data_IF_621782390091
#
_entry.id   IF_621782390091
#
_cell.length_a   1.000
_cell.length_b   1.000
_cell.length_c   1.000
_cell.angle_alpha   90.00
_cell.angle_beta   90.00
_cell.angle_gamma   90.00
#
_symmetry.space_group_name_H-M   'P 1'
#
loop_
_entity.id
_entity.type
_entity.pdbx_description
1 polymer ?
#
# COMPACT_ATOMS: atom_id res chain seq x y z
N UNK A 1 -57.68 -17.87 46.81
CA UNK A 1 -57.65 -18.08 45.19
C UNK A 1 -56.89 -16.52 44.90
N UNK A 2 -57.10 -15.52 45.78
CA UNK A 2 -56.74 -14.01 45.80
C UNK A 2 -55.30 -14.01 45.60
N UNK A 3 -55.02 -14.37 47.01
CA UNK A 3 -52.53 -14.38 47.17
C UNK A 3 -52.44 -15.23 46.20
N UNK A 4 -52.91 -15.91 45.67
CA UNK A 4 -51.69 -17.07 44.74
C UNK A 4 -51.89 -15.96 43.34
N UNK A 5 -52.97 -15.48 42.91
CA UNK A 5 -53.48 -14.72 42.01
C UNK A 5 -52.25 -13.57 41.83
N UNK A 6 -52.50 -12.62 42.99
CA UNK A 6 -51.21 -11.93 43.27
C UNK A 6 -49.67 -12.03 42.92
N UNK A 7 -49.33 -13.35 43.57
CA UNK A 7 -48.01 -13.63 43.64
C UNK A 7 -47.65 -13.79 42.05
N UNK A 8 -48.71 -15.02 41.14
CA UNK A 8 -48.42 -14.70 39.98
C UNK A 8 -48.76 -13.41 39.02
N UNK A 9 -49.24 -13.10 39.53
CA UNK A 9 -48.80 -11.35 38.24
C UNK A 9 -48.06 -10.35 38.90
N UNK A 10 -47.19 -10.97 40.11
CA UNK A 10 -46.15 -9.91 40.52
C UNK A 10 -44.52 -10.86 39.74
N UNK A 11 -44.83 -12.07 39.38
CA UNK A 11 -43.90 -13.05 39.37
C UNK A 11 -43.82 -12.98 37.19
N UNK A 12 -44.57 -12.76 37.02
CA UNK A 12 -44.84 -12.30 35.34
C UNK A 12 -43.84 -11.32 34.37
N UNK A 13 -43.75 -10.10 35.26
CA UNK A 13 -42.68 -8.72 34.90
C UNK A 13 -41.24 -9.64 35.13
N UNK A 14 -41.13 -10.15 35.84
CA UNK A 14 -39.53 -10.82 36.50
C UNK A 14 -39.01 -11.86 34.95
N UNK A 15 -39.80 -12.56 34.07
CA UNK A 15 -39.58 -13.51 33.43
C UNK A 15 -39.21 -12.62 32.18
N UNK A 16 -39.57 -11.13 31.44
CA UNK A 16 -39.50 -10.34 30.46
C UNK A 16 -38.98 -9.72 30.94
N UNK A 17 -37.73 -9.60 31.68
CA UNK A 17 -36.13 -8.80 32.19
C UNK A 17 -35.23 -9.61 31.69
N UNK A 18 -35.46 -11.02 31.74
CA UNK A 18 -34.60 -11.83 31.34
C UNK A 18 -34.34 -12.29 29.74
N UNK A 19 -34.96 -11.18 28.78
CA UNK A 19 -35.09 -11.33 27.42
C UNK A 19 -33.90 -10.16 27.16
N UNK A 20 -32.73 -9.78 27.19
CA UNK A 20 -32.06 -9.01 27.42
C UNK A 20 -31.40 -9.50 25.66
N UNK A 21 -31.46 -9.10 24.71
CA UNK A 21 -30.24 -9.78 23.66
C UNK A 21 -29.08 -9.27 23.82
N UNK A 22 -28.42 -10.72 23.58
CA UNK A 22 -26.85 -10.63 24.20
C UNK A 22 -26.28 -9.93 23.26
N UNK A 23 -26.04 -8.56 23.42
CA UNK A 23 -25.17 -7.87 22.44
C UNK A 23 -24.03 -8.24 22.49
N UNK A 24 -23.29 -8.46 21.34
CA UNK A 24 -21.68 -9.06 21.92
C UNK A 24 -20.71 -8.06 22.45
N UNK A 25 -20.23 -8.81 23.94
CA UNK A 25 -19.87 -8.12 24.17
C UNK A 25 -18.43 -6.84 23.80
N UNK A 26 -18.27 -5.53 23.82
CA UNK A 26 -17.36 -4.81 23.06
C UNK A 26 -15.77 -5.46 23.45
N UNK A 27 -14.94 -6.02 22.46
CA UNK A 27 -14.22 -7.21 22.46
C UNK A 27 -12.97 -6.06 22.38
N UNK A 28 -12.63 -5.11 23.28
CA UNK A 28 -11.54 -3.66 23.12
C UNK A 28 -11.09 -3.77 24.75
N UNK A 29 -10.16 -4.01 24.46
CA UNK A 29 -8.65 -4.22 25.62
C UNK A 29 -7.64 -3.29 25.34
N UNK A 30 -6.83 -3.11 26.70
CA UNK A 30 -5.63 -2.30 26.48
C UNK A 30 -4.68 -3.33 27.19
N UNK A 31 -3.70 -3.22 26.03
CA UNK A 31 -2.28 -3.27 26.64
C UNK A 31 -0.84 -2.90 26.37
N UNK A 32 -0.45 -2.79 27.07
CA UNK A 32 0.84 -1.87 27.01
C UNK A 32 0.81 -1.00 25.73
N UNK A 33 0.11 0.02 26.58
CA UNK A 33 -0.18 1.93 26.43
C UNK A 33 -0.57 1.50 24.65
N UNK A 34 -1.37 0.18 24.27
CA UNK A 34 -2.14 0.13 22.93
C UNK A 34 -3.40 -0.25 23.56
N UNK A 35 -4.93 0.01 22.43
CA UNK A 35 -5.88 -0.46 22.77
C UNK A 35 -6.13 -1.79 21.29
N UNK A 36 -6.89 -2.50 21.53
CA UNK A 36 -6.90 -3.84 20.45
C UNK A 36 -8.33 -3.39 20.64
N UNK A 37 -9.47 -3.22 19.03
CA UNK A 37 -10.25 -3.09 19.38
C UNK A 37 -10.96 -5.14 18.30
N UNK A 38 -11.29 -5.83 18.70
CA UNK A 38 -12.09 -6.54 17.84
C UNK A 38 -13.33 -6.48 18.05
N UNK A 39 -14.09 -6.57 16.53
CA UNK A 39 -14.90 -6.14 15.91
C UNK A 39 -15.78 -7.52 15.19
N UNK A 40 -16.72 -8.51 15.61
CA UNK A 40 -16.80 -9.75 15.56
C UNK A 40 -18.44 -9.65 14.48
N UNK A 41 -18.41 -9.39 13.22
CA UNK A 41 -19.63 -9.46 12.25
C UNK A 41 -19.99 -10.74 11.95
N UNK A 42 -19.72 -11.82 12.20
CA UNK A 42 -19.78 -13.45 11.82
C UNK A 42 -18.74 -13.77 10.31
N UNK A 43 -19.12 -12.99 9.53
CA UNK A 43 -18.53 -13.50 8.27
C UNK A 43 -17.31 -12.38 8.49
N UNK A 44 -16.85 -11.53 9.07
CA UNK A 44 -15.65 -10.66 9.00
C UNK A 44 -15.57 -10.37 10.18
N UNK A 45 -13.95 -10.38 10.38
CA UNK A 45 -13.70 -10.44 12.21
C UNK A 45 -12.64 -9.08 11.66
N UNK A 46 -12.31 -8.18 12.35
CA UNK A 46 -11.80 -6.60 12.43
C UNK A 46 -11.11 -6.90 13.45
N UNK A 47 -9.53 -6.92 13.52
CA UNK A 47 -8.39 -6.87 14.86
C UNK A 47 -7.92 -4.97 14.27
N UNK A 48 -8.30 -3.87 15.18
CA UNK A 48 -7.84 -2.78 15.33
C UNK A 48 -6.96 -2.32 16.14
N UNK A 49 -5.68 -2.21 15.87
CA UNK A 49 -4.68 -1.70 16.92
C UNK A 49 -4.31 0.11 16.79
N UNK A 50 -4.62 -0.02 17.80
CA UNK A 50 -4.44 1.68 18.29
C UNK A 50 -2.91 2.27 19.55
N UNK A 51 -2.45 3.27 19.54
CA UNK A 51 -1.40 3.12 20.14
C UNK A 51 -1.71 4.97 20.84
N UNK A 52 -2.10 4.53 22.00
CA UNK A 52 -2.30 5.35 23.09
C UNK A 52 -1.51 6.45 23.55
N UNK A 53 -1.68 7.58 23.53
CA UNK A 53 -0.87 8.58 24.30
C UNK A 53 -0.60 8.71 25.41
N UNK A 54 0.41 9.20 26.35
CA UNK A 54 0.41 9.46 27.51
C UNK A 54 -0.66 9.97 28.33
N UNK A 55 -1.76 10.38 27.84
CA UNK A 55 -2.70 10.55 28.98
C UNK A 55 -3.97 9.70 28.44
N UNK A 56 -4.03 8.47 27.91
CA UNK A 56 -4.39 7.88 27.88
C UNK A 56 -5.83 8.23 26.67
N UNK A 57 -5.70 9.06 26.31
CA UNK A 57 -6.96 10.01 25.55
C UNK A 57 -7.21 9.39 23.96
N UNK A 58 -8.67 8.80 24.06
CA UNK A 58 -8.56 8.34 22.42
C UNK A 58 -8.94 9.16 21.34
N UNK A 59 -9.32 10.46 21.29
CA UNK A 59 -9.38 11.43 20.49
C UNK A 59 -8.00 11.75 19.70
N UNK A 60 -6.82 11.07 19.86
CA UNK A 60 -5.55 11.60 19.24
C UNK A 60 -4.86 9.56 19.06
N UNK A 61 -5.89 8.90 19.49
CA UNK A 61 -4.98 7.38 19.18
C UNK A 61 -4.87 7.24 17.70
N UNK A 62 -3.58 7.01 17.35
CA UNK A 62 -3.14 6.33 16.06
C UNK A 62 -3.31 5.10 15.43
N UNK A 63 -3.82 4.53 14.90
CA UNK A 63 -4.32 3.35 13.94
C UNK A 63 -2.73 2.51 13.86
N UNK A 64 -2.26 1.74 14.38
CA UNK A 64 -0.82 0.72 13.82
C UNK A 64 -1.36 -0.52 13.49
N UNK A 65 -2.07 -1.02 13.54
CA UNK A 65 -2.27 -2.25 12.74
C UNK A 65 -3.86 -2.47 12.29
N UNK A 66 -4.02 -3.30 11.84
CA UNK A 66 -4.98 -3.45 11.40
C UNK A 66 -5.32 -5.05 10.28
N UNK A 67 -5.80 -5.65 11.02
CA UNK A 67 -6.55 -7.14 10.51
C UNK A 67 -7.69 -7.40 10.28
N UNK A 68 -8.33 -8.06 9.08
CA UNK A 68 -9.32 -8.04 8.57
C UNK A 68 -9.18 -9.41 8.10
N UNK A 69 -10.15 -10.46 9.02
CA UNK A 69 -10.11 -12.11 8.66
C UNK A 69 -11.36 -12.41 8.02
N UNK A 70 -11.24 -12.84 7.03
CA UNK A 70 -12.75 -13.59 6.39
C UNK A 70 -13.02 -14.78 6.13
N UNK A 71 -14.01 -16.43 6.08
CA UNK A 71 -13.02 -17.08 6.09
C UNK A 71 -12.46 -18.10 4.85
N UNK A 72 -12.47 -17.11 3.79
CA UNK A 72 -11.76 -17.23 2.84
C UNK A 72 -10.54 -16.22 2.35
N UNK A 73 -9.95 -15.27 3.21
CA UNK A 73 -9.15 -14.46 3.29
C UNK A 73 -8.42 -13.22 4.19
N UNK A 74 -7.41 -13.67 4.48
CA UNK A 74 -7.04 -12.04 5.92
C UNK A 74 -6.06 -10.80 5.31
N UNK A 75 -6.43 -10.08 5.66
CA UNK A 75 -6.10 -8.70 4.59
C UNK A 75 -5.21 -8.40 6.45
N UNK A 76 -3.95 -8.20 5.82
CA UNK A 76 -3.39 -7.17 6.89
C UNK A 76 -2.57 -6.16 6.72
N UNK A 77 -2.44 -4.82 7.48
CA UNK A 77 -2.44 -3.39 7.08
C UNK A 77 -1.24 -2.89 8.34
N UNK A 78 -0.36 -2.65 8.47
CA UNK A 78 0.28 -1.93 9.48
C UNK A 78 0.69 -0.39 8.68
N UNK A 79 0.47 0.35 10.29
CA UNK A 79 0.48 2.04 9.74
C UNK A 79 1.52 2.12 9.90
N UNK A 80 2.36 2.93 9.58
CA UNK A 80 3.84 3.21 9.99
C UNK A 80 3.79 5.05 10.20
N UNK A 81 3.75 5.70 10.57
CA UNK A 81 3.59 7.23 10.71
C UNK A 81 5.12 7.62 9.97
N UNK A 82 6.12 7.32 9.72
CA UNK A 82 6.88 7.43 8.73
C UNK A 82 6.85 7.13 7.23
N UNK A 83 6.91 7.50 6.33
CA UNK A 83 7.05 7.34 5.17
C UNK A 83 8.37 7.42 4.79
N UNK A 84 9.07 6.95 3.70
CA UNK A 84 10.49 7.08 3.05
C UNK A 84 9.94 7.37 1.49
N UNK A 85 10.25 9.30 1.55
CA UNK A 85 9.83 9.81 0.28
C UNK A 85 11.51 9.63 -0.36
N UNK A 86 11.86 8.27 -1.28
CA UNK A 86 13.10 8.26 -1.90
C UNK A 86 13.10 9.66 -3.05
N UNK A 87 14.39 10.53 -2.56
CA UNK A 87 14.59 11.66 -3.03
C UNK A 87 14.99 11.21 -4.67
N UNK A 88 14.78 11.74 -5.94
CA UNK A 88 15.80 11.21 -7.14
C UNK A 88 16.80 12.30 -6.88
N UNK A 89 17.84 11.46 -7.47
CA UNK A 89 19.37 11.57 -7.43
C UNK A 89 19.72 12.94 -8.22
N UNK A 90 18.68 13.60 -8.90
CA UNK A 90 18.90 14.92 -9.79
C UNK A 90 18.65 16.11 -8.56
N UNK A 91 17.89 15.92 -7.37
CA UNK A 91 17.49 16.51 -6.44
C UNK A 91 18.97 17.13 -5.56
N UNK A 92 19.90 15.40 -5.06
CA UNK A 92 20.55 15.67 -4.57
C UNK A 92 22.18 16.51 -4.69
N UNK A 93 22.54 16.77 -3.63
CA UNK A 93 23.65 17.60 -4.01
C UNK A 93 24.54 17.02 -4.81
N UNK A 94 26.11 17.63 -5.80
CA UNK A 94 26.76 16.81 -6.55
C UNK A 94 27.68 15.74 -5.90
N UNK A 95 27.73 16.44 -4.63
CA UNK A 95 29.31 14.86 -4.29
C UNK A 95 28.53 13.87 -3.64
N UNK A 96 26.98 13.77 -3.66
CA UNK A 96 26.29 12.68 -3.00
C UNK A 96 25.28 12.27 -4.05
N UNK A 97 25.49 12.87 -5.34
CA UNK A 97 25.07 12.01 -6.61
C UNK A 97 25.50 10.57 -7.16
N UNK A 98 25.01 9.51 -7.33
CA UNK A 98 25.60 8.17 -7.96
C UNK A 98 25.92 8.83 -8.99
N UNK A 99 27.33 8.21 -9.39
CA UNK A 99 27.92 8.29 -10.89
C UNK A 99 26.83 7.76 -12.10
N UNK A 100 26.33 8.92 -13.02
CA UNK A 100 25.62 8.72 -14.24
C UNK A 100 25.64 7.20 -15.07
N UNK A 101 24.92 6.19 -14.09
CA UNK A 101 24.98 4.94 -15.26
C UNK A 101 24.11 5.25 -16.46
N UNK A 102 24.75 5.60 -17.50
CA UNK A 102 24.27 5.95 -18.85
C UNK A 102 23.78 4.57 -19.26
N UNK A 103 22.37 4.15 -19.20
CA UNK A 103 22.08 3.27 -19.77
C UNK A 103 21.39 3.09 -21.28
N UNK A 104 21.03 1.83 -22.03
CA UNK A 104 20.59 2.00 -22.89
C UNK A 104 19.54 0.70 -23.23
N UNK A 105 19.31 -0.25 -21.80
CA UNK A 105 18.28 -0.53 -21.63
C UNK A 105 16.92 -0.40 -21.48
N UNK A 106 15.73 -0.79 -22.26
CA UNK A 106 14.41 -0.34 -21.44
C UNK A 106 13.90 -0.20 -22.80
N UNK A 107 12.50 0.75 -22.93
CA UNK A 107 11.57 1.15 -23.89
C UNK A 107 11.87 2.47 -24.53
N UNK A 108 11.98 2.67 -25.50
CA UNK A 108 12.47 4.04 -26.50
C UNK A 108 10.66 3.82 -27.25
N UNK A 109 10.81 5.41 -27.12
CA UNK A 109 9.82 5.71 -28.37
C UNK A 109 10.17 6.83 -29.18
N UNK A 110 10.61 7.24 -30.57
CA UNK A 110 10.87 7.41 -30.81
C UNK A 110 10.23 7.48 -32.51
N UNK A 111 10.91 9.19 -33.36
CA UNK A 111 10.68 9.43 -34.37
C UNK A 111 11.48 9.45 -35.60
N UNK A 112 11.58 8.96 -36.56
CA UNK A 112 12.51 9.34 -37.67
C UNK A 112 11.51 10.39 -38.74
N UNK A 113 12.20 11.57 -39.09
CA UNK A 113 11.82 12.20 -40.48
C UNK A 113 13.14 12.72 -40.75
N UNK A 114 13.56 12.01 -42.28
CA UNK A 114 14.63 12.08 -42.56
C UNK A 114 14.20 12.75 -44.33
N UNK A 115 15.12 14.15 -44.41
CA UNK A 115 14.70 14.98 -45.84
C UNK A 115 15.31 13.87 -47.13
N UNK A 116 14.55 13.56 -47.86
CA UNK A 116 14.69 12.76 -48.57
C UNK A 116 16.25 12.70 -49.62
N UNK A 117 16.77 11.73 -50.00
CA UNK A 117 17.42 10.89 -50.26
C UNK A 117 17.99 9.34 -50.13
N UNK A 118 19.50 9.15 -50.31
CA UNK A 118 19.91 7.61 -50.99
C UNK A 118 19.70 7.25 -49.63
N UNK A 119 20.27 8.22 -48.25
CA UNK A 119 20.24 7.69 -47.22
C UNK A 119 18.64 6.99 -46.28
N UNK A 120 17.82 7.99 -46.91
CA UNK A 120 16.22 7.75 -46.58
C UNK A 120 15.51 6.51 -47.05
N UNK A 121 16.25 5.93 -48.17
CA UNK A 121 15.99 4.64 -49.05
C UNK A 121 16.39 3.19 -48.07
N UNK A 122 17.50 3.34 -47.61
CA UNK A 122 17.55 2.12 -46.83
C UNK A 122 17.13 2.11 -45.36
N UNK A 123 16.09 3.08 -44.45
CA UNK A 123 15.66 3.09 -43.37
C UNK A 123 14.54 3.03 -43.85
N UNK A 124 13.37 2.26 -42.86
CA UNK A 124 11.99 2.50 -43.19
C UNK A 124 11.26 4.05 -42.72
N UNK A 125 11.43 5.06 -43.47
CA UNK A 125 11.02 6.22 -43.88
C UNK A 125 9.64 6.32 -43.32
N UNK A 126 8.76 5.39 -43.82
CA UNK A 126 7.35 5.22 -43.98
C UNK A 126 6.46 4.94 -42.25
N UNK A 127 7.82 4.67 -41.23
CA UNK A 127 7.42 4.68 -39.60
C UNK A 127 7.84 6.04 -38.91
N UNK A 128 7.03 6.78 -38.90
CA UNK A 128 6.90 8.08 -38.03
C UNK A 128 7.16 7.77 -36.33
N UNK A 129 6.01 6.64 -36.26
CA UNK A 129 6.10 6.41 -34.82
C UNK A 129 6.98 4.97 -34.64
N UNK A 130 8.00 4.71 -33.53
CA UNK A 130 8.60 3.42 -34.05
C UNK A 130 8.97 3.06 -32.16
N UNK A 131 8.91 1.99 -31.98
CA UNK A 131 8.83 1.37 -30.52
C UNK A 131 10.13 0.34 -30.49
N UNK A 132 11.00 0.89 -29.43
CA UNK A 132 12.01 -0.02 -29.70
C UNK A 132 12.15 -0.16 -27.89
N UNK A 133 12.31 -2.20 -27.93
CA UNK A 133 12.65 -2.52 -26.69
C UNK A 133 13.83 -3.24 -26.66
N UNK A 134 15.22 -2.27 -25.77
CA UNK A 134 15.96 -2.99 -25.79
C UNK A 134 16.52 -3.76 -24.47
N UNK A 135 16.76 -5.09 -24.64
CA UNK A 135 16.76 -5.89 -23.03
C UNK A 135 18.23 -6.28 -23.05
N UNK A 136 19.52 -5.65 -23.90
CA UNK A 136 20.97 -6.57 -23.75
C UNK A 136 21.79 -4.65 -23.97
N UNK A 137 22.40 -4.48 -23.24
CA UNK A 137 23.07 -3.37 -23.39
C UNK A 137 24.90 -3.59 -23.37
N UNK A 138 25.67 -3.19 -23.97
CA UNK A 138 27.11 -3.31 -23.35
C UNK A 138 27.57 -1.52 -23.84
N UNK A 139 28.71 -1.74 -22.99
CA UNK A 139 29.09 -0.13 -22.91
C UNK A 139 30.74 -0.09 -22.32
N UNK A 140 31.27 1.31 -23.34
CA UNK A 140 32.40 1.15 -23.17
C UNK A 140 33.32 2.52 -22.77
N UNK A 141 34.29 2.68 -22.85
CA UNK A 141 34.83 3.77 -22.26
C UNK A 141 35.87 3.92 -24.03
N UNK A 142 35.75 4.91 -24.52
CA UNK A 142 36.67 5.30 -26.01
C UNK A 142 38.01 5.84 -25.63
N UNK A 143 38.17 4.86 -25.49
CA UNK A 143 39.87 4.88 -24.78
C UNK A 143 40.01 5.88 -23.33
N UNK A 144 41.31 6.44 -23.50
CA UNK A 144 41.33 7.50 -22.39
C UNK A 144 40.53 8.58 -22.64
N UNK A 145 39.48 8.90 -23.66
CA UNK A 145 38.14 10.01 -23.58
C UNK A 145 37.56 10.04 -22.27
N UNK A 146 37.07 11.09 -22.02
CA UNK A 146 35.54 11.20 -21.33
C UNK A 146 33.85 10.71 -22.43
N UNK A 147 34.15 10.46 -23.55
CA UNK A 147 33.19 9.40 -24.04
C UNK A 147 32.96 7.95 -23.53
N UNK A 148 31.98 8.33 -23.33
CA UNK A 148 31.09 6.31 -23.71
C UNK A 148 30.27 5.96 -24.40
N UNK A 149 30.94 5.29 -25.33
CA UNK A 149 29.98 4.16 -26.21
C UNK A 149 28.77 3.77 -25.73
N UNK A 150 27.32 3.83 -25.77
CA UNK A 150 26.43 2.83 -25.27
C UNK A 150 26.07 2.22 -26.43
N UNK A 151 25.75 0.91 -26.56
CA UNK A 151 25.03 0.21 -27.24
C UNK A 151 24.01 -0.89 -26.98
N UNK A 152 23.12 -1.32 -27.59
CA UNK A 152 22.46 -2.61 -26.74
C UNK A 152 21.64 -3.16 -28.53
N UNK A 153 21.07 -4.38 -27.53
CA UNK A 153 20.27 -5.37 -28.61
C UNK A 153 18.84 -5.33 -28.35
N UNK A 154 17.61 -5.12 -29.52
CA UNK A 154 16.24 -5.02 -29.08
C UNK A 154 15.69 -5.65 -30.05
#
# INVERSE_FOLDING_TARGET
>A
MKKITCIIAFLLPVLYLSASPLVPADTTFQYNNRRVVIDDSGDEMNVSVYQLNAQGDTLQSHKIYEGIFTENKSIERRYESSFDISIPDIFKPKRKRRESRAHWDGFGVGFVDLPGGELASILNNSRSLQFNLNLIEASGRLGNSPFIGITGMG
#
